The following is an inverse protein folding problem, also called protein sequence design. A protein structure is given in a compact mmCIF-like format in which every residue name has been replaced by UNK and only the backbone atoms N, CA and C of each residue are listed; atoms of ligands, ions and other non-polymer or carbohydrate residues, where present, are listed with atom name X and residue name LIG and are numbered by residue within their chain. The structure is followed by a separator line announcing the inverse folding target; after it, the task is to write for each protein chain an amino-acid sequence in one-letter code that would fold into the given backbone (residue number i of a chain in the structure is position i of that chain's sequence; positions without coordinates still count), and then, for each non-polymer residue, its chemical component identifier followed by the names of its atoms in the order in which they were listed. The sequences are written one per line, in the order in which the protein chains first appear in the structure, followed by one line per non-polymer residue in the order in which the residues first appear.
data_IF_954810434975
#
_entry.id   IF_954810434975
#
_cell.length_a   1.000
_cell.length_b   1.000
_cell.length_c   1.000
_cell.angle_alpha   90.00
_cell.angle_beta   90.00
_cell.angle_gamma   90.00
#
_symmetry.space_group_name_H-M   'P 1'
#
loop_
_entity.id
_entity.type
_entity.pdbx_description
1 polymer ?
#
# COMPACT_ATOMS: atom_id res chain seq x y z
N UNK A 1 20.59 15.89 7.59
CA UNK A 1 19.71 16.57 8.53
C UNK A 1 18.83 15.41 8.75
N UNK A 2 17.64 15.44 8.06
CA UNK A 2 16.19 14.37 7.65
C UNK A 2 16.10 13.22 8.66
N UNK A 3 17.45 12.59 9.00
CA UNK A 3 17.43 11.15 9.41
C UNK A 3 17.49 11.83 11.09
N UNK A 4 18.07 12.63 11.61
CA UNK A 4 18.12 13.07 12.91
C UNK A 4 17.15 13.49 13.48
N UNK A 5 16.43 14.24 13.02
CA UNK A 5 14.85 14.63 12.94
C UNK A 5 13.90 13.52 13.60
N UNK A 6 14.24 12.02 12.98
CA UNK A 6 13.11 10.88 13.24
C UNK A 6 13.39 10.43 14.35
N UNK A 7 15.08 10.16 14.32
CA UNK A 7 15.52 9.63 15.51
C UNK A 7 15.11 10.35 17.13
N UNK A 8 15.09 11.79 17.15
CA UNK A 8 14.51 12.36 17.88
C UNK A 8 13.22 12.34 18.44
N UNK A 9 12.25 12.32 17.62
CA UNK A 9 10.93 12.29 17.47
C UNK A 9 11.06 10.40 18.30
N UNK A 10 11.03 9.53 17.83
CA UNK A 10 11.21 8.58 18.62
C UNK A 10 12.22 7.93 20.00
N UNK A 11 13.10 8.97 20.44
CA UNK A 11 13.81 8.78 21.78
C UNK A 11 12.76 9.78 22.56
N UNK A 12 12.31 10.69 22.31
CA UNK A 12 11.37 11.46 22.84
C UNK A 12 10.05 10.82 22.90
N UNK A 13 9.53 10.24 22.05
CA UNK A 13 7.77 9.11 22.80
C UNK A 13 7.87 7.94 23.44
N UNK A 14 10.16 7.23 23.91
CA UNK A 14 10.45 6.86 24.53
C UNK A 14 10.16 6.89 26.20
N UNK A 15 10.70 8.34 26.29
CA UNK A 15 10.85 8.85 27.32
C UNK A 15 9.53 9.47 28.08
N UNK A 16 8.69 9.93 27.19
CA UNK A 16 7.13 10.12 27.64
C UNK A 16 6.52 9.34 28.20
N UNK A 17 6.59 8.08 27.72
CA UNK A 17 5.82 6.29 28.04
C UNK A 17 6.13 5.81 29.25
N UNK A 18 6.95 6.60 29.75
CA UNK A 18 7.37 6.10 31.34
C UNK A 18 6.62 6.81 32.45
N UNK A 19 5.66 7.47 32.31
CA UNK A 19 4.76 8.39 33.56
C UNK A 19 3.10 7.98 32.89
N UNK A 20 2.98 6.97 32.62
CA UNK A 20 1.85 6.03 32.07
C UNK A 20 1.32 5.49 32.42
N UNK A 21 1.33 5.04 34.22
CA UNK A 21 1.24 3.90 35.24
C UNK A 21 0.02 3.07 35.41
N UNK A 22 -0.43 2.62 34.17
CA UNK A 22 -1.38 1.78 33.78
C UNK A 22 -1.53 1.40 32.66
N UNK A 23 -1.67 0.30 32.50
CA UNK A 23 -2.31 -1.22 31.36
C UNK A 23 -1.47 -0.60 29.71
N UNK A 24 -0.18 0.23 29.79
CA UNK A 24 0.45 -0.05 28.57
C UNK A 24 1.34 -0.86 28.42
N UNK A 25 1.24 -1.32 27.07
CA UNK A 25 2.06 -2.75 26.77
C UNK A 25 2.84 -2.36 25.53
N UNK A 26 4.11 -2.45 25.35
CA UNK A 26 5.30 -2.44 24.70
C UNK A 26 5.58 -3.67 24.45
N UNK A 27 5.44 -4.02 22.71
CA UNK A 27 6.21 -5.19 22.22
C UNK A 27 7.21 -4.40 21.29
N UNK A 28 8.49 -5.33 21.05
CA UNK A 28 9.19 -5.06 20.04
C UNK A 28 9.73 -6.59 20.00
N UNK A 29 9.77 -6.70 18.45
CA UNK A 29 9.89 -7.82 17.85
C UNK A 29 11.06 -7.51 16.60
N UNK A 30 12.28 -8.07 17.11
CA UNK A 30 13.27 -8.31 16.15
C UNK A 30 13.11 -9.20 15.12
N UNK A 31 12.93 -9.52 14.20
CA UNK A 31 13.04 -10.43 12.79
C UNK A 31 14.40 -10.22 11.86
N UNK A 32 14.53 -11.47 11.92
CA UNK A 32 15.72 -11.52 10.23
C UNK A 32 14.88 -12.83 9.07
N UNK A 33 14.50 -12.30 7.91
CA UNK A 33 14.22 -12.95 7.04
C UNK A 33 15.51 -12.86 5.98
N UNK A 34 15.86 -14.65 5.56
CA UNK A 34 16.36 -15.11 4.48
C UNK A 34 15.64 -15.56 3.49
N UNK A 35 16.27 -15.12 2.18
CA UNK A 35 15.04 -16.00 0.99
C UNK A 35 16.31 -15.52 -0.11
N UNK A 36 15.70 -16.55 -0.86
CA UNK A 36 16.49 -16.15 -2.71
C UNK A 36 15.22 -15.85 -2.86
N UNK A 37 14.93 -15.65 -4.63
CA UNK A 37 14.34 -15.04 -5.71
C UNK A 37 14.62 -15.26 -6.72
N UNK A 38 14.53 -15.76 -7.53
CA UNK A 38 14.71 -15.85 -9.30
C UNK A 38 13.78 -15.20 -10.07
N UNK A 39 13.95 -14.21 -10.82
CA UNK A 39 13.43 -13.40 -11.64
C UNK A 39 13.69 -13.47 -12.92
N UNK A 40 12.98 -13.93 -13.49
CA UNK A 40 13.14 -14.09 -15.52
C UNK A 40 13.03 -13.09 -16.40
N UNK A 41 12.90 -11.79 -15.57
CA UNK A 41 12.85 -10.18 -16.68
C UNK A 41 13.89 -9.55 -15.11
N UNK A 42 14.53 -9.34 -14.28
CA UNK A 42 15.13 -8.63 -13.47
C UNK A 42 15.29 -6.81 -13.86
N UNK A 43 15.49 -6.63 -15.31
CA UNK A 43 15.25 -5.57 -15.47
C UNK A 43 14.10 -4.69 -16.50
N UNK A 44 13.07 -5.73 -16.19
CA UNK A 44 11.80 -5.63 -16.92
C UNK A 44 11.61 -5.23 -18.21
N UNK A 45 12.05 -5.67 -19.02
CA UNK A 45 12.67 -5.54 -20.56
C UNK A 45 11.70 -6.67 -21.73
N UNK A 46 11.70 -5.98 -22.86
CA UNK A 46 10.59 -6.91 -23.84
C UNK A 46 11.72 -8.18 -23.66
N UNK A 47 13.35 -8.23 -24.32
CA UNK A 47 13.80 -9.40 -24.20
C UNK A 47 14.43 -9.77 -22.56
N UNK A 48 13.83 -10.22 -21.97
CA UNK A 48 13.96 -10.56 -20.33
C UNK A 48 15.78 -11.21 -20.07
N UNK A 49 16.09 -10.73 -19.09
CA UNK A 49 17.52 -11.50 -18.44
C UNK A 49 16.94 -11.82 -17.34
N UNK A 50 17.10 -13.03 -17.08
CA UNK A 50 17.02 -13.22 -15.55
C UNK A 50 18.09 -13.70 -15.18
N UNK A 51 17.93 -13.75 -13.42
CA UNK A 51 18.86 -13.84 -12.41
C UNK A 51 18.18 -14.58 -11.20
N UNK A 52 19.33 -15.22 -10.32
CA UNK A 52 18.86 -15.20 -9.31
C UNK A 52 19.67 -14.68 -8.07
N UNK A 53 19.01 -13.97 -6.93
CA UNK A 53 19.18 -13.62 -5.96
C UNK A 53 18.82 -14.02 -4.60
N UNK A 54 20.15 -13.84 -3.59
CA UNK A 54 19.81 -14.08 -2.46
C UNK A 54 19.46 -12.90 -1.92
N UNK A 55 18.41 -12.88 -0.74
CA UNK A 55 18.19 -11.51 -0.20
C UNK A 55 18.48 -12.13 1.57
N UNK A 56 19.16 -11.02 2.46
CA UNK A 56 18.94 -10.96 3.79
C UNK A 56 18.34 -9.70 4.44
N UNK A 57 16.75 -9.64 5.29
CA UNK A 57 15.94 -8.79 5.05
C UNK A 57 16.05 -8.94 7.19
N UNK A 58 16.87 -7.74 7.67
CA UNK A 58 16.58 -7.77 8.93
C UNK A 58 15.45 -6.66 9.15
N UNK A 59 14.73 -6.91 10.02
CA UNK A 59 13.65 -5.98 10.62
C UNK A 59 13.44 -5.72 12.23
N UNK A 60 12.43 -4.90 12.66
CA UNK A 60 12.06 -4.42 13.80
C UNK A 60 10.76 -4.42 13.82
N UNK A 61 10.14 -4.65 14.79
CA UNK A 61 8.88 -4.44 14.73
C UNK A 61 8.53 -3.92 16.53
N UNK A 62 8.11 -2.50 16.37
CA UNK A 62 7.64 -2.18 17.85
C UNK A 62 6.33 -1.98 17.95
N UNK A 63 5.49 -1.94 18.82
CA UNK A 63 4.11 -1.85 19.26
C UNK A 63 3.91 -1.13 20.45
N UNK A 64 2.99 -0.47 20.68
CA UNK A 64 2.68 1.06 22.40
C UNK A 64 1.62 0.12 22.17
N UNK A 65 0.81 -0.48 23.01
CA UNK A 65 -0.90 -0.73 23.22
C UNK A 65 -1.25 0.03 25.06
N UNK A 66 -2.07 1.21 24.68
CA UNK A 66 -2.98 2.07 26.12
C UNK A 66 -4.17 1.95 25.21
N UNK A 67 -5.01 2.12 26.58
CA UNK A 67 -6.42 2.35 26.52
C UNK A 67 -6.61 3.58 25.35
N UNK A 68 -6.00 4.60 25.42
CA UNK A 68 -6.05 5.59 24.57
C UNK A 68 -5.03 6.01 23.36
N UNK A 69 -3.98 4.96 22.85
CA UNK A 69 -2.62 5.52 22.19
C UNK A 69 -2.30 4.22 21.65
N UNK A 70 -2.36 3.66 20.55
CA UNK A 70 -2.33 2.50 19.38
C UNK A 70 -1.18 3.17 18.84
N UNK A 71 0.29 2.62 18.88
CA UNK A 71 1.31 2.78 17.96
C UNK A 71 2.30 1.55 17.70
N UNK A 72 1.67 1.23 16.49
CA UNK A 72 3.10 0.53 15.74
C UNK A 72 4.03 1.46 14.62
N UNK A 73 5.23 0.33 14.52
CA UNK A 73 5.85 0.85 13.67
C UNK A 73 7.05 -0.35 13.37
N UNK A 74 6.84 -0.51 12.18
CA UNK A 74 8.23 -1.70 11.43
C UNK A 74 9.07 -1.28 10.48
N UNK A 75 10.20 -1.66 10.68
CA UNK A 75 11.35 -1.03 10.10
C UNK A 75 12.02 -2.17 9.42
N UNK A 76 12.26 -2.59 8.32
CA UNK A 76 13.32 -3.66 7.24
C UNK A 76 14.14 -2.96 5.63
N UNK A 77 14.83 -3.12 5.91
CA UNK A 77 16.37 -3.11 4.88
C UNK A 77 16.67 -4.62 4.21
N UNK A 78 17.01 -4.76 3.06
CA UNK A 78 17.30 -5.44 2.14
C UNK A 78 18.39 -5.63 1.89
N UNK A 79 19.58 -6.47 2.13
CA UNK A 79 21.08 -6.96 1.52
C UNK A 79 20.32 -8.09 0.38
N UNK A 80 21.34 -7.54 -0.70
CA UNK A 80 21.38 -8.31 -1.73
C UNK A 80 22.35 -9.17 -2.24
N UNK A 81 22.73 -9.92 -2.59
CA UNK A 81 23.73 -10.91 -3.49
C UNK A 81 22.78 -11.58 -4.79
N UNK A 82 23.63 -11.11 -5.92
CA UNK A 82 22.80 -11.85 -7.11
C UNK A 82 24.10 -12.31 -7.94
N UNK A 83 23.70 -13.06 -8.81
CA UNK A 83 24.39 -13.51 -10.19
C UNK A 83 24.86 -12.62 -10.97
N UNK A 84 24.21 -11.04 -10.91
CA UNK A 84 24.67 -10.12 -11.39
C UNK A 84 25.47 -9.20 -10.79
N UNK A 85 26.61 -8.87 -10.70
CA UNK A 85 27.84 -8.44 -10.05
C UNK A 85 27.21 -7.02 -9.46
N UNK A 86 26.31 -6.39 -10.40
CA UNK A 86 25.86 -4.36 -10.62
C UNK A 86 24.65 -4.84 -9.65
N UNK A 87 24.20 -5.60 -9.05
CA UNK A 87 22.92 -6.24 -8.62
C UNK A 87 23.16 -6.44 -7.32
N UNK A 88 24.71 -6.74 -6.99
CA UNK A 88 25.14 -6.63 -5.11
C UNK A 88 25.18 -5.78 -4.59
N UNK A 89 24.27 -5.58 -3.23
CA UNK A 89 24.33 -3.97 -2.81
C UNK A 89 23.60 -4.81 -1.22
N UNK A 90 24.58 -4.24 -0.08
CA UNK A 90 23.61 -4.53 1.37
C UNK A 90 22.18 -3.21 1.83
N UNK A 91 21.96 -2.35 0.32
CA UNK A 91 20.92 -1.59 0.94
C UNK A 91 19.70 -1.33 -1.04
N UNK A 92 19.27 -2.46 -1.01
CA UNK A 92 18.59 -2.90 -2.24
C UNK A 92 16.99 -2.62 -2.15
N UNK A 93 16.34 -2.12 -0.92
CA UNK A 93 15.37 -1.82 -0.20
C UNK A 93 16.01 -1.52 1.16
N UNK A 94 14.89 -0.18 1.30
CA UNK A 94 13.76 0.17 2.97
C UNK A 94 13.06 0.57 2.98
N UNK A 95 12.34 -0.09 3.68
CA UNK A 95 11.03 0.18 4.38
C UNK A 95 10.81 0.45 5.75
N UNK A 96 9.57 1.59 5.80
CA UNK A 96 9.87 2.33 7.29
C UNK A 96 8.15 2.40 7.41
N UNK A 97 7.36 1.74 8.24
CA UNK A 97 5.65 1.81 8.32
C UNK A 97 5.55 2.32 9.84
N UNK A 98 4.63 3.76 10.21
CA UNK A 98 4.71 4.11 11.67
C UNK A 98 3.04 4.58 11.13
N UNK A 99 2.58 3.97 12.25
CA UNK A 99 0.99 3.81 12.45
C UNK A 99 0.75 4.30 13.64
N UNK A 100 -0.41 5.55 14.34
CA UNK A 100 -0.70 5.60 15.09
C UNK A 100 -2.06 6.32 15.43
N UNK A 101 -2.87 5.73 16.48
CA UNK A 101 -4.06 6.26 17.00
C UNK A 101 -4.41 6.49 18.14
N UNK A 102 -4.85 8.04 18.18
CA UNK A 102 -5.16 8.16 19.72
C UNK A 102 -6.52 8.68 19.78
N UNK A 103 -7.00 8.29 20.83
CA UNK A 103 -8.65 8.28 21.59
C UNK A 103 -8.53 9.81 22.06
N UNK A 104 -8.88 10.43 21.52
CA UNK A 104 -8.79 11.78 22.38
C UNK A 104 -9.80 12.16 23.28
N UNK A 105 -11.26 11.56 22.47
CA UNK A 105 -12.14 11.40 23.29
C UNK A 105 -12.79 10.20 23.38
N UNK A 106 -14.27 9.72 24.00
CA UNK A 106 -15.50 8.55 23.63
C UNK A 106 -15.55 8.85 21.88
N UNK A 107 -15.74 9.93 21.59
CA UNK A 107 -16.85 10.35 20.01
C UNK A 107 -15.33 10.60 19.19
N UNK A 108 -13.96 11.30 20.12
CA UNK A 108 -12.59 11.18 18.74
C UNK A 108 -11.77 10.47 18.69
N UNK A 109 -11.19 10.09 17.14
CA UNK A 109 -9.93 9.76 17.69
C UNK A 109 -9.07 10.42 16.28
N UNK A 110 -8.21 10.56 16.37
CA UNK A 110 -6.84 11.45 15.61
C UNK A 110 -6.05 10.18 15.29
N UNK A 111 -5.44 10.44 13.75
CA UNK A 111 -5.10 9.01 13.31
C UNK A 111 -3.64 9.52 12.58
N UNK A 112 -2.47 9.38 12.92
CA UNK A 112 -1.38 9.40 11.81
C UNK A 112 -0.76 8.21 11.40
N UNK A 113 -1.01 8.02 10.04
CA UNK A 113 0.46 6.71 9.60
C UNK A 113 1.29 7.39 8.50
N UNK A 114 2.67 6.93 8.58
CA UNK A 114 3.53 7.34 7.53
C UNK A 114 4.31 6.39 7.04
N UNK A 115 4.78 6.33 6.05
CA UNK A 115 5.56 5.16 4.76
C UNK A 115 6.96 5.61 4.36
N UNK A 116 7.63 4.96 4.55
CA UNK A 116 9.23 5.38 3.44
C UNK A 116 9.23 3.89 2.72
N UNK A 117 9.27 3.89 1.62
CA UNK A 117 9.91 3.01 0.64
C UNK A 117 11.27 3.71 -0.10
N UNK A 118 12.16 2.82 -0.33
CA UNK A 118 13.17 2.78 -0.99
C UNK A 118 13.27 1.82 -1.81
N UNK A 119 13.52 1.11 -3.27
CA UNK A 119 13.90 0.23 -3.64
C UNK A 119 14.47 1.10 -5.08
N UNK A 120 15.49 -0.45 -5.39
CA UNK A 120 15.80 -0.32 -6.96
C UNK A 120 14.70 -1.09 -7.72
N UNK A 121 13.67 -1.59 -7.60
CA UNK A 121 12.83 -2.00 -8.42
C UNK A 121 11.45 -1.11 -8.42
N UNK A 122 11.32 0.04 -9.31
CA UNK A 122 10.26 1.02 -9.20
C UNK A 122 8.77 0.48 -9.10
N UNK A 123 8.74 -0.81 -10.22
CA UNK A 123 7.24 -1.81 -9.79
C UNK A 123 6.91 -1.79 -8.22
N UNK A 124 8.16 -2.13 -7.59
CA UNK A 124 7.26 -2.63 -5.75
C UNK A 124 6.77 -1.06 -5.19
N UNK A 125 6.92 0.07 -5.95
CA UNK A 125 6.66 1.41 -5.13
C UNK A 125 5.01 1.71 -5.88
N UNK A 126 4.72 1.00 -7.27
CA UNK A 126 4.00 1.35 -8.26
C UNK A 126 2.93 0.27 -8.34
N UNK A 127 2.32 0.25 -6.96
CA UNK A 127 1.17 -1.08 -6.59
C UNK A 127 0.29 -1.00 -7.11
N UNK A 128 -0.53 0.67 -7.28
CA UNK A 128 -1.72 0.93 -7.95
C UNK A 128 -1.98 0.81 -9.05
N UNK A 129 -1.10 1.36 -9.95
CA UNK A 129 -0.40 0.96 -11.17
C UNK A 129 -0.36 -0.33 -11.82
N UNK A 130 0.58 -1.27 -10.95
CA UNK A 130 1.56 -1.99 -11.58
C UNK A 130 2.46 -1.95 -12.27
N UNK A 131 2.34 -0.88 -12.84
CA UNK A 131 3.65 -0.66 -14.09
C UNK A 131 4.86 -0.89 -13.51
N UNK A 132 5.06 -1.77 -14.47
CA UNK A 132 6.97 -2.14 -14.12
C UNK A 132 7.54 -0.84 -15.27
N UNK A 133 8.77 -0.34 -14.39
CA UNK A 133 9.80 0.51 -14.68
C UNK A 133 10.74 -0.14 -14.83
N UNK A 134 12.52 0.27 -15.66
CA UNK A 134 13.70 -0.14 -15.41
C UNK A 134 13.72 -0.09 -13.92
N UNK A 135 14.56 -1.05 -13.48
CA UNK A 135 15.64 -0.63 -12.35
C UNK A 135 16.28 0.10 -11.94
N UNK A 136 15.92 0.80 -11.63
CA UNK A 136 15.97 2.27 -11.02
C UNK A 136 16.17 2.68 -9.13
N UNK A 137 16.81 3.12 -8.55
CA UNK A 137 16.79 3.95 -7.58
C UNK A 137 15.32 4.54 -7.70
N UNK A 138 14.55 4.47 -6.49
CA UNK A 138 13.37 4.57 -6.45
C UNK A 138 12.90 5.68 -4.97
N UNK A 139 11.86 5.94 -4.23
CA UNK A 139 11.82 6.59 -3.31
C UNK A 139 10.33 7.10 -3.55
N UNK A 140 9.47 6.53 -2.08
CA UNK A 140 8.18 7.02 -1.92
C UNK A 140 8.30 7.10 -0.45
N UNK A 141 8.03 8.73 0.01
CA UNK A 141 7.28 9.04 1.13
C UNK A 141 5.78 9.26 1.17
N UNK A 142 4.91 8.84 2.16
CA UNK A 142 3.96 9.47 2.63
C UNK A 142 3.46 9.40 3.79
N UNK A 143 2.42 10.28 3.96
CA UNK A 143 1.93 11.29 5.24
C UNK A 143 0.41 10.97 5.08
N UNK A 144 -0.12 10.23 6.61
CA UNK A 144 -1.97 10.55 6.08
C UNK A 144 -2.42 10.79 7.90
N UNK A 145 -2.38 11.79 7.94
CA UNK A 145 -2.49 12.59 9.56
C UNK A 145 -4.36 12.64 9.05
N UNK A 146 -5.21 11.85 10.02
CA UNK A 146 -6.87 11.76 9.86
C UNK A 146 -7.49 12.03 11.03
N UNK A 147 -8.86 11.96 10.73
CA UNK A 147 -9.61 12.22 12.30
C UNK A 147 -10.77 11.58 11.70
N UNK A 148 -11.02 11.22 13.08
CA UNK A 148 -12.81 10.58 12.93
C UNK A 148 -13.50 11.59 14.18
N UNK A 149 -14.80 11.70 14.21
CA UNK A 149 -15.32 12.22 14.96
C UNK A 149 -17.02 11.70 15.13
N UNK A 150 -17.45 11.60 15.92
CA UNK A 150 -18.95 10.58 15.87
C UNK A 150 -19.78 11.82 16.97
N UNK A 151 -20.84 12.47 15.90
CA UNK A 151 -21.93 13.32 16.37
C UNK A 151 -22.91 12.63 17.33
N UNK A 152 -23.25 11.61 16.91
CA UNK A 152 -24.27 10.65 17.79
C UNK A 152 -24.08 9.41 17.42
N UNK A 153 -25.19 8.18 17.89
CA UNK A 153 -24.35 6.96 17.81
C UNK A 153 -25.03 6.25 16.14
N UNK A 154 -24.85 7.00 15.40
CA UNK A 154 -25.77 7.34 13.99
C UNK A 154 -24.74 7.72 12.66
N UNK A 155 -24.02 8.66 12.94
CA UNK A 155 -23.67 9.82 12.13
C UNK A 155 -22.32 10.20 12.77
N UNK A 156 -20.94 9.85 12.21
CA UNK A 156 -19.99 10.05 11.96
C UNK A 156 -19.45 11.29 11.29
N UNK A 157 -18.31 11.76 11.21
CA UNK A 157 -17.51 12.62 10.10
C UNK A 157 -16.64 11.94 9.75
N UNK A 158 -15.62 11.94 8.67
CA UNK A 158 -13.90 11.74 8.60
C UNK A 158 -13.79 12.92 8.12
N UNK A 159 -12.00 12.86 8.24
CA UNK A 159 -11.13 13.83 7.20
C UNK A 159 -9.96 13.32 7.07
N UNK A 160 -9.18 13.28 6.52
CA UNK A 160 -7.32 12.91 6.02
C UNK A 160 -6.98 13.57 5.05
N UNK A 161 -5.87 14.52 5.40
CA UNK A 161 -5.10 14.73 4.23
C UNK A 161 -3.67 13.47 3.69
N UNK A 162 -3.68 13.55 2.62
CA UNK A 162 -2.75 12.49 2.38
C UNK A 162 -1.53 13.19 1.59
N UNK A 163 -0.57 13.45 1.98
CA UNK A 163 0.94 13.77 1.09
C UNK A 163 1.53 12.33 1.05
N UNK A 164 1.93 12.54 -0.88
CA UNK A 164 3.16 11.23 -1.19
C UNK A 164 4.04 12.23 -2.17
N UNK A 165 5.86 12.27 -1.83
CA UNK A 165 6.47 12.57 -2.07
C UNK A 165 6.84 11.30 -3.23
N UNK A 166 7.30 11.10 -4.38
CA UNK A 166 7.56 10.04 -5.03
C UNK A 166 8.72 10.82 -6.00
N UNK A 167 10.49 9.93 -6.02
CA UNK A 167 11.45 10.44 -6.81
C UNK A 167 11.64 9.22 -7.44
N UNK A 168 12.29 9.28 -8.93
CA UNK A 168 12.72 8.07 -9.73
C UNK A 168 14.44 9.24 -9.90
N UNK A 169 15.74 8.46 -9.80
CA UNK A 169 17.13 8.78 -10.09
C UNK A 169 16.91 9.11 -11.73
N UNK A 170 17.25 10.33 -11.68
CA UNK A 170 17.42 10.61 -13.24
C UNK A 170 16.04 10.94 -14.15
N UNK A 171 14.84 10.62 -13.12
CA UNK A 171 13.62 11.16 -13.91
C UNK A 171 12.83 11.79 -13.53
N UNK A 172 12.99 12.81 -12.56
CA UNK A 172 11.87 14.09 -11.93
C UNK A 172 11.43 13.26 -10.62
N UNK A 173 10.75 14.24 -9.90
CA UNK A 173 10.20 13.89 -9.04
C UNK A 173 8.38 14.21 -9.29
N UNK A 174 7.60 13.54 -8.42
CA UNK A 174 6.31 14.09 -8.77
C UNK A 174 5.46 13.51 -7.25
N UNK A 175 4.47 14.94 -6.59
CA UNK A 175 4.16 15.19 -5.73
C UNK A 175 2.44 15.58 -6.07
N UNK A 176 1.63 14.18 -4.76
CA UNK A 176 0.55 14.39 -4.52
C UNK A 176 -0.01 15.06 -2.98
N UNK A 177 -1.00 15.55 -3.09
CA UNK A 177 -1.48 16.78 -1.94
C UNK A 177 -3.08 15.56 -2.17
N UNK A 178 -3.41 15.01 -1.31
CA UNK A 178 -5.34 14.65 -0.98
C UNK A 178 -5.75 14.96 0.24
N UNK A 179 -6.92 16.14 0.05
CA UNK A 179 -7.74 15.98 0.95
C UNK A 179 -8.64 15.39 0.75
N UNK A 180 -9.31 14.68 2.12
CA UNK A 180 -10.32 14.24 1.95
C UNK A 180 -11.56 14.21 3.22
N UNK A 181 -12.58 14.66 2.74
CA UNK A 181 -13.60 14.37 4.32
C UNK A 181 -15.03 13.80 3.84
N UNK A 182 -15.80 13.57 4.94
CA UNK A 182 -16.68 12.37 4.52
C UNK A 182 -17.51 12.60 5.64
N UNK A 183 -18.62 12.57 5.78
CA UNK A 183 -20.15 12.36 6.23
C UNK A 183 -21.03 11.17 6.26
N UNK A 184 -20.62 10.01 7.03
CA UNK A 184 -21.22 8.85 7.38
C UNK A 184 -22.73 8.85 7.93
N UNK A 185 -23.90 8.38 7.62
CA UNK A 185 -25.06 8.26 8.73
C UNK A 185 -25.35 6.67 8.29
N UNK A 186 -25.74 6.00 9.21
CA UNK A 186 -26.02 4.62 9.45
C UNK A 186 -27.81 4.47 9.28
N UNK A 187 -27.84 4.04 8.53
CA UNK A 187 -29.76 4.25 8.22
C UNK A 187 -30.03 3.08 9.22
N UNK A 188 -29.54 1.88 9.00
CA UNK A 188 -29.69 0.67 9.64
C UNK A 188 -28.41 0.14 9.93
N UNK A 189 -28.82 -0.74 10.87
CA UNK A 189 -27.41 -1.67 11.58
C UNK A 189 -26.72 -2.43 10.66
N UNK A 190 -26.90 -2.14 8.94
CA UNK A 190 -26.48 -3.24 8.16
C UNK A 190 -26.32 -2.02 6.82
N UNK A 191 -27.22 -0.97 6.77
CA UNK A 191 -26.84 0.11 5.88
C UNK A 191 -26.29 1.40 6.34
N UNK A 192 -25.43 1.81 5.66
CA UNK A 192 -24.89 3.49 5.53
C UNK A 192 -24.67 3.80 4.85
N UNK A 193 -24.85 5.24 4.31
CA UNK A 193 -24.94 6.21 3.67
C UNK A 193 -23.54 7.06 3.63
N UNK A 194 -22.69 7.40 2.57
CA UNK A 194 -21.68 8.38 3.14
C UNK A 194 -21.95 9.33 1.67
N UNK A 195 -21.71 10.65 2.23
CA UNK A 195 -21.32 11.90 1.14
C UNK A 195 -20.42 12.38 1.39
N UNK A 196 -19.14 12.08 0.50
CA UNK A 196 -17.58 12.77 0.72
C UNK A 196 -17.32 13.82 -0.32
N UNK A 197 -16.29 14.72 0.10
CA UNK A 197 -15.61 15.58 -1.10
C UNK A 197 -13.90 15.05 -0.78
N UNK A 198 -13.47 14.95 -2.25
CA UNK A 198 -12.06 15.04 -2.69
C UNK A 198 -11.31 15.91 -3.40
N UNK A 199 -10.47 16.38 -2.86
CA UNK A 199 -9.77 17.26 -3.21
C UNK A 199 -8.42 16.93 -3.81
N UNK A 200 -7.86 16.69 -5.01
CA UNK A 200 -6.51 16.25 -5.35
C UNK A 200 -5.51 17.87 -5.63
N UNK A 201 -4.20 17.26 -5.43
CA UNK A 201 -3.18 18.62 -6.34
C UNK A 201 -2.06 17.89 -6.50
N UNK A 202 -1.89 17.82 -7.78
CA UNK A 202 -0.39 17.30 -8.77
C UNK A 202 0.72 17.89 -8.60
N UNK A 203 1.88 18.07 -8.36
CA UNK A 203 2.67 18.96 -8.29
C UNK A 203 4.01 18.00 -8.99
N UNK A 204 4.16 18.29 -10.31
CA UNK A 204 5.50 17.70 -10.60
C UNK A 204 6.64 19.06 -11.15
N UNK A 205 7.85 18.81 -11.67
CA UNK A 205 8.81 19.63 -11.86
C UNK A 205 8.28 20.97 -12.50
N UNK A 206 7.29 20.41 -13.50
CA UNK A 206 6.90 21.60 -14.67
C UNK A 206 5.61 21.86 -14.35
N UNK A 207 4.91 21.30 -14.15
CA UNK A 207 2.79 21.19 -13.84
C UNK A 207 2.62 21.60 -12.43
N UNK A 208 1.40 22.05 -12.71
CA UNK A 208 0.43 21.77 -11.10
C UNK A 208 -0.74 21.99 -11.52
N UNK A 209 -1.18 20.86 -11.42
CA UNK A 209 -2.63 20.27 -11.77
C UNK A 209 -3.44 20.20 -10.35
N UNK A 210 -5.03 20.02 -10.55
CA UNK A 210 -5.50 19.77 -9.75
C UNK A 210 -6.87 19.15 -9.76
N UNK A 211 -7.52 18.03 -8.85
CA UNK A 211 -8.83 17.64 -9.69
C UNK A 211 -9.81 17.92 -7.60
N UNK A 212 -10.92 17.91 -8.23
CA UNK A 212 -12.02 17.71 -7.38
C UNK A 212 -13.47 17.05 -7.34
N UNK A 213 -13.70 15.99 -6.75
CA UNK A 213 -14.45 15.10 -6.47
C UNK A 213 -15.73 14.98 -5.58
N UNK A 214 -17.35 15.43 -5.83
CA UNK A 214 -18.04 14.94 -4.55
C UNK A 214 -18.45 13.53 -4.96
N UNK A 215 -18.40 12.70 -4.05
CA UNK A 215 -19.16 11.04 -4.37
C UNK A 215 -20.00 10.93 -2.87
N UNK A 216 -21.06 10.59 -3.46
CA UNK A 216 -22.32 9.32 -2.67
C UNK A 216 -21.84 7.82 -2.78
N UNK A 217 -22.39 7.60 -1.37
CA UNK A 217 -21.84 6.12 -1.24
C UNK A 217 -22.45 5.46 -0.50
N UNK A 218 -22.72 4.30 -0.68
CA UNK A 218 -23.47 2.86 -0.19
C UNK A 218 -22.82 1.95 0.57
N UNK A 219 -22.93 1.64 1.73
CA UNK A 219 -22.48 0.28 2.04
C UNK A 219 -23.23 -0.21 3.14
N UNK A 220 -23.47 -1.98 2.67
CA UNK A 220 -24.69 -2.58 3.49
C UNK A 220 -23.77 -4.12 3.15
N UNK A 221 -23.95 -4.84 4.50
CA UNK A 221 -24.27 -5.89 5.31
C UNK A 221 -24.65 -6.64 4.65
N UNK A 222 -24.30 -7.66 3.90
CA UNK A 222 -25.23 -9.17 3.22
C UNK A 222 -25.59 -9.76 4.41
N UNK A 223 -24.34 -9.94 5.05
CA UNK A 223 -24.36 -10.96 6.11
C UNK A 223 -22.83 -10.28 7.02
N UNK A 224 -22.55 -11.04 8.40
CA UNK A 224 -22.07 -11.09 9.64
C UNK A 224 -20.50 -11.24 8.42
N UNK A 225 -19.62 -10.50 8.63
CA UNK A 225 -18.54 -10.28 7.59
C UNK A 225 -18.82 -10.72 6.59
N UNK A 226 -19.79 -9.92 5.62
CA UNK A 226 -19.77 -9.50 4.64
C UNK A 226 -20.62 -8.85 4.04
N UNK A 227 -19.45 -7.80 3.49
CA UNK A 227 -19.95 -6.74 2.79
C UNK A 227 -19.73 -5.99 1.24
N UNK A 228 -21.05 -4.98 1.30
CA UNK A 228 -20.27 -4.68 -0.41
C UNK A 228 -20.91 -3.23 -0.40
N UNK A 229 -19.89 -2.43 -0.95
CA UNK A 229 -19.42 -1.00 -0.76
C UNK A 229 -19.68 -0.58 -1.94
N UNK A 230 -20.85 0.65 -2.36
CA UNK A 230 -20.67 1.16 -3.81
C UNK A 230 -20.14 3.04 -3.28
N UNK A 231 -19.16 3.59 -4.37
CA UNK A 231 -19.25 5.16 -3.96
C UNK A 231 -19.00 5.58 -5.59
N UNK A 232 -19.81 6.76 -5.81
CA UNK A 232 -19.52 7.60 -7.35
C UNK A 232 -20.18 8.68 -7.01
N UNK A 233 -19.40 9.65 -8.45
CA UNK A 233 -19.91 10.93 -8.49
C UNK A 233 -19.23 11.59 -8.81
N UNK A 234 -19.10 12.84 -9.66
CA UNK A 234 -18.76 13.57 -10.74
C UNK A 234 -17.04 13.79 -10.49
N UNK A 235 -15.97 14.12 -11.13
CA UNK A 235 -14.85 14.90 -10.71
C UNK A 235 -14.60 15.81 -11.68
N UNK A 236 -14.28 16.69 -11.49
CA UNK A 236 -13.74 17.99 -12.41
C UNK A 236 -11.91 18.10 -12.19
N UNK A 237 -11.39 18.09 -13.36
CA UNK A 237 -10.21 18.22 -12.83
C UNK A 237 -9.78 18.87 -13.98
N UNK A 238 -8.42 19.94 -13.84
CA UNK A 238 -7.81 21.28 -14.52
C UNK A 238 -7.52 20.74 -15.52
N UNK A 239 -7.35 19.65 -16.10
CA UNK A 239 -6.50 18.60 -17.51
C UNK A 239 -7.34 18.03 -18.15
N UNK A 240 -8.54 17.57 -17.71
CA UNK A 240 -9.44 16.60 -18.25
C UNK A 240 -11.05 16.28 -18.12
N UNK A 241 -11.15 17.87 -17.38
CA UNK A 241 -12.70 18.68 -17.92
C UNK A 241 -13.21 17.31 -16.61
N UNK A 242 -14.84 17.38 -16.68
CA UNK A 242 -15.66 16.46 -15.96
C UNK A 242 -14.98 14.64 -16.25
N UNK A 243 -15.37 14.20 -15.48
CA UNK A 243 -15.54 12.61 -15.21
C UNK A 243 -15.94 11.97 -14.55
N UNK A 244 -16.30 10.59 -14.44
CA UNK A 244 -17.01 9.88 -12.99
C UNK A 244 -15.34 9.87 -12.12
N UNK A 245 -15.76 9.19 -11.18
CA UNK A 245 -15.24 8.60 -9.82
C UNK A 245 -15.98 7.68 -9.91
N UNK A 246 -15.36 6.28 -9.30
CA UNK A 246 -16.27 5.16 -8.97
C UNK A 246 -15.06 4.49 -8.27
N UNK A 247 -16.21 4.01 -7.08
CA UNK A 247 -15.17 3.05 -5.97
C UNK A 247 -16.59 1.79 -5.98
N UNK A 248 -15.99 0.38 -5.97
CA UNK A 248 -16.78 -0.48 -5.87
C UNK A 248 -16.05 -1.78 -4.94
N UNK A 249 -16.61 -2.19 -4.04
CA UNK A 249 -16.06 -3.71 -3.37
C UNK A 249 -16.98 -4.60 -3.20
N UNK A 250 -16.38 -6.10 -2.87
CA UNK A 250 -16.88 -6.68 -2.34
C UNK A 250 -15.85 -7.78 -1.53
N UNK A 251 -16.49 -7.25 -0.27
CA UNK A 251 -15.66 -8.47 1.33
C UNK A 251 -16.24 -9.25 1.64
N UNK A 252 -15.31 -10.86 1.87
CA UNK A 252 -15.84 -11.49 2.77
C UNK A 252 -14.71 -11.66 4.05
N UNK A 253 -14.89 -11.23 4.94
CA UNK A 253 -13.97 -12.07 6.09
C UNK A 253 -15.03 -13.20 6.97
N UNK A 254 -14.17 -14.04 7.05
CA UNK A 254 -14.70 -14.70 7.91
C UNK A 254 -13.57 -15.64 8.26
N UNK A 255 -13.51 -16.64 9.82
CA UNK A 255 -12.35 -17.73 9.96
C UNK A 255 -11.77 -18.64 9.20
N UNK A 256 -12.70 -18.82 8.20
CA UNK A 256 -11.95 -20.02 7.45
C UNK A 256 -11.75 -19.34 5.54
N UNK A 257 -11.74 -18.13 5.61
CA UNK A 257 -11.70 -17.64 4.09
C UNK A 257 -11.61 -15.78 4.18
N UNK A 258 -10.70 -15.07 3.65
CA UNK A 258 -10.98 -13.75 3.48
C UNK A 258 -11.07 -13.35 1.65
N UNK A 259 -11.98 -13.13 1.14
CA UNK A 259 -12.02 -12.36 -0.19
C UNK A 259 -12.58 -11.09 -0.37
N UNK A 260 -11.53 -10.55 -0.88
CA UNK A 260 -11.93 -9.07 -1.43
C UNK A 260 -11.72 -8.82 -2.72
N UNK A 261 -12.83 -8.35 -3.72
CA UNK A 261 -12.93 -8.07 -4.75
C UNK A 261 -12.92 -6.27 -4.36
N UNK A 262 -11.96 -5.38 -5.57
CA UNK A 262 -12.40 -4.14 -6.08
C UNK A 262 -12.15 -3.75 -7.29
N UNK A 263 -12.66 -2.46 -7.16
CA UNK A 263 -12.95 -1.62 -8.66
C UNK A 263 -12.41 -0.35 -8.55
N UNK A 264 -11.60 0.52 -8.74
CA UNK A 264 -11.85 1.78 -8.99
C UNK A 264 -11.38 2.57 -9.95
N UNK A 265 -12.09 3.44 -10.23
CA UNK A 265 -12.12 4.28 -11.34
C UNK A 265 -11.36 5.90 -10.92
N UNK A 266 -10.43 6.27 -11.01
CA UNK A 266 -9.82 7.54 -10.56
C UNK A 266 -8.51 8.36 -11.32
N UNK A 267 -7.99 9.20 -10.53
CA UNK A 267 -6.71 10.14 -10.73
C UNK A 267 -5.86 9.93 -9.90
N UNK A 268 -4.44 9.53 -10.21
CA UNK A 268 -2.97 9.38 -8.97
C UNK A 268 -2.46 9.72 -9.77
N UNK A 269 -0.99 9.88 -9.30
CA UNK A 269 0.74 9.64 -9.58
C UNK A 269 1.27 8.29 -9.91
N UNK A 270 2.13 8.06 -11.24
CA UNK A 270 3.03 7.28 -10.93
C UNK A 270 4.30 7.03 -10.80
N UNK A 271 4.64 6.86 -10.24
CA UNK A 271 6.72 6.59 -10.34
C UNK A 271 6.77 6.76 -11.79
N UNK A 272 7.90 7.75 -12.43
CA UNK A 272 8.53 7.78 -13.78
C UNK A 272 7.31 7.87 -14.46
N UNK A 273 6.21 8.67 -14.29
CA UNK A 273 5.48 9.28 -15.44
C UNK A 273 4.89 10.12 -15.03
N UNK A 274 5.14 11.72 -16.19
CA UNK A 274 5.28 12.64 -15.52
C UNK A 274 3.40 13.32 -15.75
N UNK A 275 2.95 14.05 -14.40
CA UNK A 275 1.78 14.63 -13.99
C UNK A 275 0.81 13.45 -13.52
N UNK A 276 -0.35 13.73 -13.78
CA UNK A 276 -1.48 12.77 -13.44
C UNK A 276 -2.26 11.87 -13.94
N UNK A 277 -2.54 10.69 -13.76
CA UNK A 277 -2.50 9.66 -15.20
C UNK A 277 -3.78 9.23 -14.08
N UNK A 278 -5.01 8.89 -14.95
CA UNK A 278 -6.69 8.55 -14.92
C UNK A 278 -5.92 6.94 -15.10
N UNK A 279 -6.87 6.76 -14.13
CA UNK A 279 -6.68 4.54 -13.30
C UNK A 279 -8.23 3.74 -13.55
N UNK A 280 -8.05 2.94 -14.54
CA UNK A 280 -8.77 1.94 -14.22
C UNK A 280 -7.95 0.48 -13.43
N UNK A 281 -8.74 0.35 -12.31
CA UNK A 281 -8.24 -0.77 -11.48
C UNK A 281 -9.14 -1.89 -10.95
N UNK A 282 -8.60 -3.03 -11.09
CA UNK A 282 -10.34 -4.40 -10.52
C UNK A 282 -8.70 -5.17 -10.27
N UNK A 283 -8.69 -5.12 -8.73
CA UNK A 283 -8.15 -6.12 -7.59
C UNK A 283 -9.29 -7.50 -7.02
N UNK A 284 -8.69 -8.16 -7.05
CA UNK A 284 -9.20 -9.57 -5.97
C UNK A 284 -8.23 -10.17 -5.16
N UNK A 285 -8.38 -10.33 -4.15
CA UNK A 285 -7.53 -11.28 -3.30
C UNK A 285 -8.29 -12.43 -2.90
N UNK A 286 -7.83 -13.40 -1.90
CA UNK A 286 -8.24 -14.48 -1.66
C UNK A 286 -6.91 -14.45 -0.11
N UNK A 287 -7.36 -15.36 0.92
CA UNK A 287 -6.49 -15.19 1.61
C UNK A 287 -7.31 -16.86 2.74
N UNK A 288 -6.47 -18.20 2.59
CA UNK A 288 -7.26 -19.08 3.08
C UNK A 288 -6.57 -19.61 4.14
N UNK A 289 -6.84 -19.66 5.39
CA UNK A 289 -6.01 -20.46 6.17
C UNK A 289 -6.45 -22.15 6.49
N UNK A 290 -5.58 -22.84 5.64
CA UNK A 290 -5.86 -24.33 5.29
C UNK A 290 -5.81 -25.06 6.45
N UNK A 291 -4.58 -24.87 7.92
CA UNK A 291 -4.58 -25.09 8.83
C UNK A 291 -4.59 -24.17 9.59
N UNK A 292 -4.24 -24.22 11.32
CA UNK A 292 -3.52 -23.10 12.01
C UNK A 292 -2.38 -22.88 11.48
N UNK A 293 -1.24 -23.70 11.01
CA UNK A 293 -0.17 -23.11 10.22
C UNK A 293 0.16 -22.81 8.99
N UNK A 294 -0.59 -23.05 8.17
CA UNK A 294 -0.81 -23.10 6.73
C UNK A 294 -1.68 -22.13 6.38
N UNK A 295 -1.19 -21.45 5.58
CA UNK A 295 -1.99 -20.36 4.97
C UNK A 295 -1.38 -20.13 3.80
N UNK A 296 -2.89 -19.99 2.65
CA UNK A 296 -2.72 -19.51 0.98
C UNK A 296 -3.34 -18.28 0.85
N UNK A 297 -2.77 -17.71 -0.31
CA UNK A 297 -3.09 -16.25 -0.65
C UNK A 297 -2.98 -16.43 -1.88
N UNK A 298 -3.78 -15.31 -2.74
CA UNK A 298 -3.89 -15.50 -4.24
C UNK A 298 -3.83 -14.03 -4.15
N UNK A 299 -3.68 -13.24 -4.86
CA UNK A 299 -3.40 -11.21 -5.44
C UNK A 299 -3.24 -11.30 -7.10
N UNK A 300 -4.67 -11.08 -7.39
CA UNK A 300 -4.94 -10.72 -9.01
C UNK A 300 -5.47 -9.25 -8.93
N UNK A 301 -4.46 -8.59 -9.75
CA UNK A 301 -4.94 -6.67 -10.16
C UNK A 301 -4.90 -6.46 -11.82
N UNK A 302 -5.63 -6.05 -12.38
CA UNK A 302 -5.67 -5.54 -13.79
C UNK A 302 -5.99 -3.85 -14.07
N UNK A 303 -4.51 -3.31 -14.14
CA UNK A 303 -4.86 -1.99 -14.38
C UNK A 303 -4.88 -1.33 -15.51
N UNK A 304 -5.50 -0.52 -15.90
CA UNK A 304 -5.64 0.21 -17.23
C UNK A 304 -4.99 1.56 -16.84
N UNK A 305 -4.07 2.44 -17.17
CA UNK A 305 -3.44 3.73 -17.32
C UNK A 305 -3.59 4.46 -18.54
N UNK A 306 -4.41 6.13 -18.25
CA UNK A 306 -4.10 6.88 -19.41
C UNK A 306 -3.55 8.14 -19.12
N UNK A 307 -2.49 7.76 -19.71
CA UNK A 307 -1.29 9.59 -19.20
C UNK A 307 -2.02 10.86 -19.79
N UNK A 308 -1.28 12.21 -19.73
CA UNK A 308 -1.66 12.79 -20.02
C UNK A 308 -1.48 13.20 -21.54
N UNK A 309 -0.59 12.58 -22.54
CA UNK A 309 -0.42 12.37 -23.74
C UNK A 309 -1.30 11.65 -23.96
N UNK A 310 -2.14 11.07 -23.27
CA UNK A 310 -3.25 9.88 -24.12
C UNK A 310 -2.13 8.65 -24.71
N UNK A 311 -1.57 8.12 -24.19
CA UNK A 311 -0.84 6.53 -24.11
C UNK A 311 -1.49 6.18 -23.02
N UNK A 312 -1.56 4.35 -23.27
CA UNK A 312 -2.23 3.61 -22.64
C UNK A 312 -1.61 2.69 -22.25
N UNK A 313 -1.50 2.27 -21.30
CA UNK A 313 -1.14 1.26 -20.96
C UNK A 313 -1.73 0.10 -20.01
N UNK A 314 -1.46 -1.18 -20.22
CA UNK A 314 -2.51 -2.06 -19.06
C UNK A 314 -1.59 -3.11 -18.76
N UNK A 315 -1.61 -3.52 -17.28
CA UNK A 315 -0.75 -4.32 -16.53
C UNK A 315 -1.66 -5.34 -15.37
N UNK A 316 -1.41 -6.81 -15.87
CA UNK A 316 -1.80 -7.83 -15.19
C UNK A 316 -0.59 -7.83 -14.38
N UNK A 317 -1.22 -8.48 -13.14
CA UNK A 317 -0.49 -8.94 -11.83
C UNK A 317 -1.34 -10.14 -11.32
N UNK A 318 -0.59 -11.09 -11.04
CA UNK A 318 -0.91 -12.48 -10.25
C UNK A 318 0.10 -12.67 -9.56
N UNK A 319 -0.13 -13.02 -8.18
CA UNK A 319 0.74 -13.46 -7.11
C UNK A 319 -0.26 -14.56 -6.18
N UNK A 320 0.37 -15.42 -6.30
CA UNK A 320 0.42 -16.72 -5.85
C UNK A 320 1.35 -16.70 -4.13
N UNK A 321 1.00 -16.93 -2.83
CA UNK A 321 1.47 -17.22 -1.43
C UNK A 321 1.12 -18.02 -1.09
N UNK A 322 2.24 -19.33 -0.40
CA UNK A 322 1.70 -19.94 0.61
C UNK A 322 2.94 -19.79 1.87
N UNK A 323 2.36 -20.00 2.92
CA UNK A 323 2.93 -19.56 4.42
C UNK A 323 2.70 -20.70 5.29
N UNK A 324 3.81 -21.27 5.83
CA UNK A 324 3.96 -22.22 6.49
C UNK A 324 4.67 -21.34 8.33
N UNK A 325 3.65 -21.73 9.24
CA UNK A 325 4.40 -20.81 10.76
C UNK A 325 4.22 -22.12 11.94
N UNK A 326 4.92 -23.21 11.83
CA UNK A 326 4.34 -24.34 12.91
C UNK A 326 5.05 -23.99 14.43
N UNK A 327 5.38 -22.74 14.86
CA UNK A 327 6.54 -23.06 16.32
C UNK A 327 6.03 -21.58 16.41
N UNK A 328 5.34 -20.55 15.66
CA UNK A 328 5.30 -18.80 16.28
C UNK A 328 6.06 -18.51 16.38
N UNK A 329 7.19 -18.75 16.08
CA UNK A 329 8.60 -18.34 16.24
C UNK A 329 9.64 -18.01 14.61
N UNK A 330 9.04 -18.66 13.80
CA UNK A 330 9.67 -18.90 12.32
C UNK A 330 8.64 -18.87 11.35
N UNK A 331 8.79 -19.09 10.22
CA UNK A 331 8.28 -19.31 8.65
C UNK A 331 8.70 -19.04 7.88
N UNK A 332 8.32 -20.26 7.20
CA UNK A 332 8.72 -20.45 5.89
C UNK A 332 7.58 -19.99 4.91
N UNK A 333 7.80 -19.64 3.65
CA UNK A 333 7.30 -18.32 2.69
C UNK A 333 7.46 -18.91 1.26
N UNK A 334 6.57 -19.37 0.40
CA UNK A 334 7.09 -19.29 -0.74
C UNK A 334 5.93 -18.33 -1.26
N UNK A 335 6.56 -17.78 -2.61
CA UNK A 335 5.08 -17.05 -3.55
C UNK A 335 6.13 -17.03 -5.05
N UNK A 336 4.81 -17.43 -6.17
CA UNK A 336 4.92 -16.98 -7.39
C UNK A 336 4.38 -15.78 -7.46
N UNK A 337 4.73 -15.15 -8.59
CA UNK A 337 4.12 -13.79 -9.18
C UNK A 337 4.44 -13.88 -10.67
N UNK A 338 3.42 -13.39 -11.36
CA UNK A 338 3.38 -13.62 -13.22
C UNK A 338 2.92 -11.51 -12.99
N UNK A 339 3.89 -10.93 -13.64
CA UNK A 339 3.53 -9.44 -14.14
C UNK A 339 3.46 -9.53 -15.56
N UNK A 340 2.42 -8.96 -15.93
CA UNK A 340 2.58 -8.64 -18.10
C UNK A 340 2.20 -7.39 -18.02
N UNK A 341 2.67 -6.53 -18.69
CA UNK A 341 3.00 -4.93 -19.21
C UNK A 341 2.74 -4.98 -20.62
N UNK A 342 1.45 -4.56 -20.84
CA UNK A 342 1.03 -3.73 -22.78
C UNK A 342 1.06 -2.68 -22.49
N UNK A 343 1.72 -1.76 -23.55
CA UNK A 343 2.07 -0.74 -24.18
C UNK A 343 3.29 -0.09 -23.42
N UNK A 344 3.67 1.26 -23.83
CA UNK A 344 5.11 1.64 -23.15
C UNK A 344 4.70 3.00 -23.03
N UNK A 345 5.18 3.69 -21.64
CA UNK A 345 4.85 4.62 -20.90
C UNK A 345 6.87 5.50 -21.54
N UNK A 346 7.28 5.07 -22.08
CA UNK A 346 8.57 5.75 -22.63
C UNK A 346 8.50 6.66 -23.29
N UNK A 347 9.05 7.71 -23.79
CA UNK A 347 8.91 8.63 -24.88
C UNK A 347 10.24 8.17 -25.62
N UNK A 348 10.75 7.07 -25.61
CA UNK A 348 11.96 7.07 -26.77
C UNK A 348 11.80 5.71 -27.00
N UNK A 349 10.95 4.71 -27.02
CA UNK A 349 10.81 3.52 -27.35
C UNK A 349 10.02 3.62 -28.30
N UNK A 350 10.05 2.92 -29.80
CA UNK A 350 8.81 3.15 -30.38
C UNK A 350 8.05 0.87 -30.77
N UNK A 351 8.00 1.25 -29.71
CA UNK A 351 7.38 -0.39 -29.61
C UNK A 351 6.33 -0.83 -28.48
N UNK A 352 5.03 -0.92 -29.15
CA UNK A 352 3.93 -1.92 -28.14
C UNK A 352 4.71 -2.62 -27.57
N UNK A 353 5.45 -2.80 -27.05
CA UNK A 353 6.43 -3.22 -25.97
C UNK A 353 5.70 -4.66 -24.88
N UNK A 354 5.48 -5.26 -25.01
CA UNK A 354 4.63 -6.47 -24.02
C UNK A 354 5.91 -6.93 -22.92
N UNK A 355 5.89 -6.41 -21.59
CA UNK A 355 6.90 -7.08 -20.53
C UNK A 355 6.04 -8.34 -20.03
N UNK A 356 6.75 -9.25 -20.22
CA UNK A 356 6.30 -10.26 -19.27
C UNK A 356 7.16 -11.06 -18.28
N UNK A 357 7.20 -10.80 -17.10
CA UNK A 357 8.43 -10.97 -15.79
C UNK A 357 7.31 -12.36 -15.13
N UNK A 358 8.09 -13.00 -14.62
CA UNK A 358 8.20 -14.00 -13.77
C UNK A 358 8.87 -13.76 -12.41
N UNK A 359 8.09 -14.40 -10.91
CA UNK A 359 8.89 -13.97 -9.90
C UNK A 359 8.70 -15.09 -9.07
N UNK A 360 9.63 -15.63 -8.50
CA UNK A 360 9.50 -17.05 -7.48
C UNK A 360 10.26 -16.70 -6.63
N UNK A 361 9.73 -16.72 -5.25
CA UNK A 361 10.57 -16.69 -4.23
C UNK A 361 10.68 -17.65 -2.88
N UNK A 362 11.47 -17.76 -1.94
CA UNK A 362 11.27 -18.61 -1.16
C UNK A 362 12.01 -17.86 -0.03
N UNK A 363 11.21 -17.71 1.13
CA UNK A 363 12.04 -17.07 2.14
C UNK A 363 11.56 -17.65 3.63
N UNK A 364 12.66 -17.56 4.51
CA UNK A 364 12.31 -18.38 5.83
C UNK A 364 12.60 -17.23 7.00
N UNK A 365 12.08 -16.84 7.66
CA UNK A 365 11.79 -15.65 8.64
C UNK A 365 11.87 -16.06 10.29
N UNK A 366 13.01 -15.65 11.21
CA UNK A 366 13.21 -16.01 12.12
C UNK A 366 12.44 -14.76 13.65
N UNK A 367 11.75 -14.53 14.11
CA UNK A 367 11.09 -13.93 15.12
C UNK A 367 10.33 -13.95 16.05
N UNK A 368 10.84 -13.43 17.58
CA UNK A 368 10.85 -14.27 18.40
C UNK A 368 9.08 -14.44 19.20
N UNK A 369 8.14 -13.10 18.18
CA UNK A 369 6.80 -13.13 18.64
C UNK A 369 6.10 -13.05 17.14
N UNK A 370 5.62 -14.21 16.56
CA UNK A 370 4.87 -14.48 15.32
C UNK A 370 3.66 -14.06 15.65
N UNK A 371 3.05 -14.41 16.78
CA UNK A 371 1.76 -14.57 16.56
C UNK A 371 0.59 -13.20 15.71
N UNK A 372 1.26 -12.65 15.59
CA UNK A 372 0.63 -11.66 14.53
C UNK A 372 1.38 -10.88 13.34
N UNK A 373 2.12 -11.45 12.70
CA UNK A 373 3.31 -10.61 11.97
C UNK A 373 3.11 -11.31 10.25
N UNK A 374 1.89 -11.75 9.89
CA UNK A 374 1.73 -12.36 8.43
C UNK A 374 0.90 -11.46 8.03
N UNK A 375 0.61 -10.61 8.31
CA UNK A 375 -0.05 -9.34 7.26
C UNK A 375 1.36 -8.97 6.75
N UNK A 376 1.23 -9.09 5.25
CA UNK A 376 2.29 -8.84 4.51
C UNK A 376 2.06 -7.06 4.54
N UNK A 377 3.19 -6.56 4.54
CA UNK A 377 3.21 -5.21 4.08
C UNK A 377 2.73 -4.31 2.95
N UNK A 378 3.19 -5.58 1.83
CA UNK A 378 2.83 -5.46 0.72
C UNK A 378 1.49 -5.53 0.01
N UNK A 379 0.67 -5.52 0.93
CA UNK A 379 -0.86 -6.20 0.61
C UNK A 379 -1.82 -4.96 0.37
N UNK A 380 -2.09 -4.13 -1.05
CA UNK A 380 -2.07 -2.94 -1.18
C UNK A 380 -3.71 -2.70 -0.46
N UNK A 381 -3.83 -3.70 -0.17
CA UNK A 381 -6.05 -3.85 0.39
C UNK A 381 -5.87 -3.83 2.01
N UNK A 382 -4.94 -4.02 2.44
CA UNK A 382 -4.85 -3.54 3.83
C UNK A 382 -5.06 -1.79 3.91
N UNK A 383 -4.53 -1.39 2.97
CA UNK A 383 -4.61 0.06 2.53
C UNK A 383 -6.31 0.61 2.63
N UNK A 384 -7.17 -0.06 1.88
CA UNK A 384 -8.31 -0.04 1.66
C UNK A 384 -9.24 0.05 2.63
N UNK A 385 -8.81 -0.73 3.89
CA UNK A 385 -9.30 -1.28 5.12
C UNK A 385 -9.03 0.29 6.44
N UNK A 386 -8.27 0.86 6.19
CA UNK A 386 -7.88 2.34 6.78
C UNK A 386 -7.97 3.60 6.11
N UNK A 387 -8.77 3.69 4.98
CA UNK A 387 -9.64 4.31 4.26
C UNK A 387 -10.57 4.25 4.43
N UNK A 388 -11.52 2.72 4.95
CA UNK A 388 -12.79 2.31 5.04
C UNK A 388 -13.26 3.12 6.58
N UNK A 389 -12.68 3.24 7.42
CA UNK A 389 -12.80 3.78 8.80
C UNK A 389 -12.97 4.94 9.18
#
# INVERSE_FOLDING_TARGET
MRAALITLILTSAVFTASRVRAQSRVDVVPSVSVGSLYDDNLFAQVQGSGGQMLQVRPGLEATVESPRLKLGSLWTFDMQHSNHADLNTFDARRHADLDLAYRSTSATTLGFAARYDRTETPGEINLLSGVLGDRRQAYRWEAYPNFSHRFGPRTSMTGSYDWTDESLLDNGTGRMHVVRTGLSQDYTTRTTFTASYMGRRFVDETDTNSSHAILGGWDYELAPGTRVTLQGGPRVSSYRGIAPEVVAGFFRDTNRLDVGVDYWHGETIVLGIQGPVAVNSGTARLTWPMTRTIEIGSHSAVTGIVTLDQRQVTTYRETLVSSWSPGGWYTVAASYGVDYQQGDIRRNLFSNANVLRHVFRVSVTVAPRLSRAIRSSDDPAARAKGVSQ
#
